data_IF_981620009129
#
_entry.id   IF_981620009129
#
_cell.length_a   1.000
_cell.length_b   1.000
_cell.length_c   1.000
_cell.angle_alpha   90.00
_cell.angle_beta   90.00
_cell.angle_gamma   90.00
#
_symmetry.space_group_name_H-M   'P 1'
#
loop_
_entity.id
_entity.type
_entity.pdbx_description
1 polymer ?
#
# COMPACT_ATOMS: atom_id res chain seq x y z
N UNK A 1 14.92 9.10 -24.56
CA UNK A 1 13.89 9.69 -25.46
C UNK A 1 12.92 8.47 -25.19
N UNK A 2 13.32 7.20 -26.09
CA UNK A 2 12.08 6.38 -25.71
C UNK A 2 11.18 5.99 -24.08
N UNK A 3 12.04 5.28 -23.46
CA UNK A 3 11.81 4.91 -21.78
C UNK A 3 10.47 6.29 -21.48
N UNK A 4 10.92 7.30 -21.69
CA UNK A 4 10.08 8.70 -21.29
C UNK A 4 8.71 8.55 -22.07
N UNK A 5 8.44 8.42 -23.04
CA UNK A 5 7.14 8.33 -23.29
C UNK A 5 6.42 7.14 -23.26
N UNK A 6 7.18 5.88 -22.79
CA UNK A 6 6.60 5.03 -23.18
C UNK A 6 5.94 4.81 -21.28
N UNK A 7 7.19 5.46 -20.41
CA UNK A 7 6.22 5.88 -19.16
C UNK A 7 5.23 6.60 -18.84
N UNK A 8 5.22 7.85 -19.58
CA UNK A 8 4.20 8.58 -19.67
C UNK A 8 2.90 7.95 -20.09
N UNK A 9 3.02 7.28 -21.63
CA UNK A 9 2.04 6.65 -21.99
C UNK A 9 1.28 5.66 -20.94
N UNK A 10 2.15 4.51 -20.24
CA UNK A 10 1.69 3.93 -19.31
C UNK A 10 0.64 4.40 -18.06
N UNK A 11 1.63 5.78 -17.57
CA UNK A 11 0.90 6.83 -16.21
C UNK A 11 -0.41 6.50 -16.86
N UNK A 12 -0.41 7.50 -18.12
CA UNK A 12 -2.28 8.43 -18.46
C UNK A 12 -2.67 6.65 -18.86
N UNK A 13 -2.54 5.96 -19.26
CA UNK A 13 -3.58 4.62 -19.15
C UNK A 13 -3.78 4.43 -17.84
N UNK A 14 -3.06 3.83 -16.92
CA UNK A 14 -3.88 3.52 -15.95
C UNK A 14 -4.61 4.64 -15.03
N UNK A 15 -4.21 5.76 -15.64
CA UNK A 15 -5.34 6.65 -14.72
C UNK A 15 -6.82 6.90 -14.95
N UNK A 16 -6.51 6.76 -16.57
CA UNK A 16 -7.51 6.83 -17.34
C UNK A 16 -8.60 5.57 -17.54
N UNK A 17 -7.97 4.55 -17.07
CA UNK A 17 -8.76 3.28 -17.35
C UNK A 17 -9.53 3.16 -15.35
N UNK A 18 -8.58 3.89 -14.56
CA UNK A 18 -9.30 3.50 -13.22
C UNK A 18 -10.19 4.45 -12.60
N UNK A 19 -10.24 6.07 -13.64
CA UNK A 19 -10.32 6.95 -13.25
C UNK A 19 -11.90 6.77 -12.07
N UNK A 20 -12.57 6.34 -13.06
CA UNK A 20 -14.36 5.74 -12.06
C UNK A 20 -13.89 5.26 -10.76
N UNK A 21 -13.33 4.16 -11.06
CA UNK A 21 -12.95 3.10 -9.74
C UNK A 21 -12.26 4.16 -8.56
N UNK A 22 -11.80 5.09 -8.78
CA UNK A 22 -10.82 5.83 -8.44
C UNK A 22 -11.56 6.63 -7.29
N UNK A 23 -12.25 7.57 -8.40
CA UNK A 23 -12.95 8.57 -7.59
C UNK A 23 -14.27 7.59 -6.52
N UNK A 24 -14.45 6.89 -6.92
CA UNK A 24 -15.53 6.20 -6.24
C UNK A 24 -14.97 5.50 -4.74
N UNK A 25 -13.51 5.05 -4.73
CA UNK A 25 -13.02 4.25 -3.51
C UNK A 25 -12.45 5.17 -2.56
N UNK A 26 -11.96 6.77 -3.57
CA UNK A 26 -11.74 7.95 -2.68
C UNK A 26 -12.79 8.30 -1.96
N UNK A 27 -14.15 8.27 -2.75
CA UNK A 27 -15.41 8.96 -1.89
C UNK A 27 -15.97 8.14 -0.21
N UNK A 28 -15.46 6.54 -0.64
CA UNK A 28 -15.78 5.66 0.21
C UNK A 28 -14.83 5.82 1.49
N UNK A 29 -13.30 5.84 1.04
CA UNK A 29 -12.20 6.22 2.19
C UNK A 29 -12.22 7.73 2.83
N UNK A 30 -13.13 8.61 1.93
CA UNK A 30 -13.60 10.28 2.61
C UNK A 30 -14.37 9.80 3.47
N UNK A 31 -15.82 8.86 3.30
CA UNK A 31 -16.55 8.93 3.90
C UNK A 31 -15.91 8.13 5.76
N UNK A 32 -15.07 6.56 5.54
CA UNK A 32 -14.65 6.18 6.37
C UNK A 32 -13.52 7.61 7.19
N UNK A 33 -12.80 7.89 6.51
CA UNK A 33 -12.12 8.96 7.45
C UNK A 33 -12.77 9.63 8.78
N UNK A 34 -13.73 10.62 7.56
CA UNK A 34 -14.64 11.42 8.24
C UNK A 34 -15.35 10.92 9.67
N UNK A 35 -16.31 9.31 9.44
CA UNK A 35 -17.04 9.26 10.73
C UNK A 35 -16.12 8.22 11.22
N UNK A 36 -14.81 7.62 11.01
CA UNK A 36 -13.68 7.55 12.14
C UNK A 36 -13.35 8.84 13.19
N UNK A 37 -12.88 10.34 12.34
CA UNK A 37 -12.39 11.38 12.63
C UNK A 37 -13.34 11.72 14.05
N UNK A 38 -14.39 12.15 13.44
CA UNK A 38 -16.02 12.23 14.12
C UNK A 38 -16.14 11.84 14.97
N UNK A 39 -16.26 10.43 15.16
CA UNK A 39 -16.39 8.95 16.59
C UNK A 39 -15.24 9.47 17.40
N UNK A 40 -13.84 9.72 17.07
CA UNK A 40 -12.72 10.20 17.50
C UNK A 40 -13.38 11.35 18.87
N UNK A 41 -14.17 12.54 18.03
CA UNK A 41 -13.80 13.62 18.45
C UNK A 41 -15.31 13.71 19.68
N UNK A 42 -16.21 12.64 19.46
CA UNK A 42 -17.27 12.73 20.43
C UNK A 42 -16.76 11.57 21.85
N UNK A 43 -15.92 10.51 20.93
CA UNK A 43 -15.27 9.80 22.35
C UNK A 43 -14.43 10.40 23.42
N UNK A 44 -13.70 11.41 22.51
CA UNK A 44 -12.32 12.13 24.05
C UNK A 44 -12.93 13.19 24.36
N UNK A 45 -14.57 13.89 23.70
CA UNK A 45 -14.77 15.06 24.64
C UNK A 45 -14.00 16.40 23.86
N UNK A 46 -13.84 17.17 24.70
CA UNK A 46 -13.66 18.70 24.72
C UNK A 46 -11.33 18.28 24.39
N UNK A 47 -11.13 17.17 24.90
CA UNK A 47 -9.82 16.74 24.80
C UNK A 47 -9.30 16.71 23.81
N UNK A 48 -8.41 17.53 23.19
CA UNK A 48 -7.49 17.39 21.79
C UNK A 48 -6.49 15.91 21.92
N UNK A 49 -7.03 15.02 21.28
CA UNK A 49 -6.03 14.12 20.80
C UNK A 49 -4.92 13.94 19.76
N UNK A 50 -3.61 14.06 20.51
CA UNK A 50 -2.42 13.82 19.36
C UNK A 50 -2.83 13.50 18.02
N UNK A 51 -2.45 14.20 17.14
CA UNK A 51 -2.05 14.30 15.76
C UNK A 51 -1.46 12.41 15.61
N UNK A 52 -0.17 12.73 15.88
CA UNK A 52 0.13 11.08 16.23
C UNK A 52 -0.59 10.06 17.03
N UNK A 53 -1.48 10.44 17.14
CA UNK A 53 -2.24 8.93 17.86
C UNK A 53 -3.18 8.46 17.59
N UNK A 54 -4.25 9.40 16.65
CA UNK A 54 -5.18 9.27 15.53
C UNK A 54 -4.80 8.80 14.63
N UNK A 55 -3.21 9.17 13.93
CA UNK A 55 -3.21 8.92 12.76
C UNK A 55 -2.66 7.42 13.00
N UNK A 56 -2.14 6.85 13.91
CA UNK A 56 -1.97 5.18 14.41
C UNK A 56 -2.83 4.86 14.43
N UNK A 57 -3.73 5.17 15.34
CA UNK A 57 -4.93 4.30 15.43
C UNK A 57 -5.40 3.67 13.68
N UNK A 58 -5.73 5.53 13.16
CA UNK A 58 -6.73 5.00 11.95
C UNK A 58 -5.77 4.04 11.04
N UNK A 59 -4.55 4.45 10.40
CA UNK A 59 -3.57 3.40 9.63
C UNK A 59 -3.59 2.04 10.26
N UNK A 60 -3.27 1.81 11.44
CA UNK A 60 -2.36 0.76 11.33
C UNK A 60 -4.02 0.00 12.25
N UNK A 61 -5.60 0.21 12.33
CA UNK A 61 -6.62 -0.31 12.53
C UNK A 61 -6.51 -1.19 13.94
N UNK A 62 -5.37 -0.93 14.80
CA UNK A 62 -5.53 -1.74 15.85
C UNK A 62 -4.92 -0.51 16.86
N UNK A 63 -5.51 -0.61 18.10
CA UNK A 63 -4.67 0.41 19.23
C UNK A 63 -4.36 -0.63 19.99
N UNK A 64 -3.04 -0.47 20.81
CA UNK A 64 -2.12 -0.69 21.38
C UNK A 64 -2.75 -1.29 22.36
N UNK A 65 -4.10 -0.84 23.15
CA UNK A 65 -4.34 -1.56 24.41
C UNK A 65 -5.63 -3.13 23.87
N UNK A 66 -5.81 -2.74 22.46
CA UNK A 66 -7.18 -3.46 21.84
C UNK A 66 -6.11 -5.04 21.38
N UNK A 67 -5.03 -4.63 21.02
CA UNK A 67 -4.05 -5.50 20.84
C UNK A 67 -3.50 -6.26 22.39
N UNK A 68 -3.23 -5.52 23.35
CA UNK A 68 -2.93 -6.37 24.37
C UNK A 68 -4.47 -6.93 25.35
N UNK A 69 -5.49 -6.56 24.83
CA UNK A 69 -6.66 -7.40 25.09
C UNK A 69 -7.04 -8.67 24.83
N UNK A 70 -6.96 -8.39 22.91
CA UNK A 70 -6.59 -9.74 22.28
C UNK A 70 -6.00 -10.42 22.66
N UNK A 71 -4.58 -10.51 23.11
CA UNK A 71 -3.62 -11.50 23.92
C UNK A 71 -4.20 -12.30 25.29
N UNK A 72 -4.61 -11.14 25.80
CA UNK A 72 -5.19 -11.70 27.70
C UNK A 72 -6.40 -12.42 27.42
N UNK A 73 -7.04 -11.63 26.59
CA UNK A 73 -9.24 -11.76 26.86
C UNK A 73 -9.60 -12.81 25.52
N UNK A 74 -8.47 -13.24 24.65
CA UNK A 74 -9.05 -13.39 22.90
C UNK A 74 -10.27 -12.88 22.35
N UNK A 75 -10.41 -11.52 22.62
CA UNK A 75 -11.73 -10.86 22.27
C UNK A 75 -10.43 -9.75 20.79
N UNK A 76 -10.80 -10.41 19.48
CA UNK A 76 -10.54 -9.89 18.68
C UNK A 76 -11.29 -8.91 17.69
N UNK A 77 -10.60 -7.47 17.44
CA UNK A 77 -11.27 -6.35 16.71
C UNK A 77 -10.52 -6.34 15.48
N UNK A 78 -11.23 -6.80 14.86
CA UNK A 78 -10.56 -7.19 12.72
C UNK A 78 -9.83 -5.62 12.49
N UNK A 79 -8.22 -5.64 11.90
CA UNK A 79 -8.07 -4.94 11.87
C UNK A 79 -8.57 -4.04 10.14
N UNK A 80 -10.11 -3.38 10.05
CA UNK A 80 -10.90 -3.76 9.16
C UNK A 80 -10.21 -2.25 7.61
N UNK A 81 -9.79 -1.31 8.84
CA UNK A 81 -8.67 0.16 7.95
C UNK A 81 -7.77 -0.46 7.62
N UNK A 82 -7.41 -1.71 7.95
CA UNK A 82 -5.66 -1.77 7.40
C UNK A 82 -6.14 -2.82 6.41
N UNK A 83 -6.68 -3.72 6.47
CA UNK A 83 -7.45 -4.54 5.30
C UNK A 83 -8.04 -3.76 4.26
N UNK A 84 -8.70 -2.49 4.26
CA UNK A 84 -9.13 -1.86 3.10
C UNK A 84 -8.09 -1.21 2.52
N UNK A 85 -6.89 -0.65 3.31
CA UNK A 85 -5.77 0.51 2.88
C UNK A 85 -5.10 -0.70 1.88
N UNK A 86 -5.22 -2.12 2.29
CA UNK A 86 -4.32 -3.02 1.30
C UNK A 86 -5.14 -3.77 0.25
N UNK A 87 -6.27 -3.53 0.42
CA UNK A 87 -7.07 -4.06 -0.55
C UNK A 87 -7.29 -2.93 -1.76
N UNK A 88 -7.40 -1.40 -1.27
CA UNK A 88 -7.30 -0.44 -2.11
C UNK A 88 -7.02 -0.12 -3.37
N UNK A 89 -5.51 -0.32 -3.20
CA UNK A 89 -4.59 -0.15 -4.26
C UNK A 89 -4.31 -1.41 -5.35
N UNK A 90 -4.97 -2.58 -4.98
CA UNK A 90 -5.22 -4.02 -5.52
C UNK A 90 -6.03 -3.99 -6.53
N UNK A 91 -7.32 -3.38 -6.54
CA UNK A 91 -8.31 -2.96 -6.55
C UNK A 91 -7.97 -1.72 -8.24
N UNK A 92 -7.54 -1.20 -7.60
CA UNK A 92 -7.05 -0.03 -8.68
C UNK A 92 -6.01 -0.66 -9.70
N UNK A 93 -5.33 -1.01 -9.28
CA UNK A 93 -4.26 -1.86 -10.61
C UNK A 93 -5.02 -2.72 -11.35
N UNK A 94 -6.01 -3.23 -10.76
CA UNK A 94 -6.49 -4.27 -12.35
C UNK A 94 -5.78 -4.66 -13.04
N UNK A 95 -6.28 -5.05 -14.10
CA UNK A 95 -5.71 -5.57 -15.40
C UNK A 95 -4.41 -5.54 -16.64
N UNK A 96 -3.67 -3.96 -15.53
CA UNK A 96 -3.40 -3.02 -16.78
C UNK A 96 -2.10 -4.01 -17.52
N UNK A 97 -0.90 -4.54 -17.04
CA UNK A 97 -0.24 -4.75 -17.70
C UNK A 97 -0.89 -6.09 -18.54
N UNK A 98 -1.70 -7.42 -18.08
CA UNK A 98 -2.24 -7.61 -18.58
C UNK A 98 -3.06 -7.73 -20.40
N UNK A 99 -3.75 -6.43 -19.97
CA UNK A 99 -4.14 -6.23 -21.43
C UNK A 99 -3.51 -5.27 -22.14
N UNK A 100 -2.36 -4.68 -21.73
CA UNK A 100 -1.52 -3.79 -22.46
C UNK A 100 -0.60 -4.66 -23.26
N UNK A 101 -0.37 -5.56 -22.63
CA UNK A 101 0.77 -7.05 -23.23
C UNK A 101 -0.21 -8.26 -24.04
N UNK A 102 -0.61 -8.20 -23.72
CA UNK A 102 -1.58 -9.62 -24.26
C UNK A 102 -2.32 -9.14 -25.42
N UNK A 103 -3.25 -8.02 -24.78
CA UNK A 103 -4.05 -7.81 -26.26
C UNK A 103 -3.85 -6.72 -27.04
N UNK A 104 -3.02 -5.79 -26.62
CA UNK A 104 -2.57 -4.79 -27.30
C UNK A 104 -0.90 -4.90 -27.93
N UNK A 105 -0.39 -6.11 -27.74
CA UNK A 105 1.00 -6.50 -27.75
C UNK A 105 1.27 -6.50 -29.14
N UNK A 106 0.21 -6.54 -30.11
CA UNK A 106 0.70 -6.31 -31.62
C UNK A 106 1.33 -5.31 -32.08
N UNK A 107 0.40 -4.34 -31.31
CA UNK A 107 0.42 -2.65 -31.72
C UNK A 107 2.16 -2.36 -31.01
N UNK A 108 2.50 -3.04 -29.84
CA UNK A 108 3.56 -2.43 -28.74
C UNK A 108 4.92 -3.32 -29.15
N UNK A 109 5.17 -4.61 -29.50
CA UNK A 109 6.33 -5.10 -29.41
C UNK A 109 6.87 -4.81 -30.88
N UNK A 110 6.76 -4.48 -31.97
CA UNK A 110 7.29 -4.03 -33.38
C UNK A 110 8.43 -3.09 -32.90
N UNK A 111 7.26 -2.18 -31.90
CA UNK A 111 7.88 -0.73 -31.74
C UNK A 111 8.81 -0.44 -30.67
N UNK A 112 8.99 -1.72 -29.82
CA UNK A 112 10.57 -1.49 -28.87
C UNK A 112 11.12 -2.63 -29.33
N UNK A 113 12.47 -2.36 -29.60
CA UNK A 113 13.43 -3.07 -29.72
C UNK A 113 13.85 -4.14 -28.65
N UNK A 114 13.85 -3.66 -27.41
CA UNK A 114 14.23 -4.04 -26.37
C UNK A 114 13.06 -4.30 -25.28
N UNK A 115 12.32 -5.48 -25.14
CA UNK A 115 11.24 -5.86 -24.28
C UNK A 115 11.34 -6.05 -23.18
N UNK A 116 12.56 -6.11 -22.61
CA UNK A 116 12.97 -5.80 -21.08
C UNK A 116 12.49 -4.66 -20.61
N UNK A 117 12.57 -3.65 -21.38
CA UNK A 117 12.36 -2.11 -21.54
C UNK A 117 10.91 -1.73 -21.02
N UNK A 118 10.29 -2.54 -21.90
CA UNK A 118 9.00 -2.47 -21.93
C UNK A 118 8.56 -2.74 -19.91
N UNK A 119 8.94 -4.27 -19.75
CA UNK A 119 8.79 -4.77 -18.80
C UNK A 119 8.54 -3.97 -17.49
N UNK A 120 9.88 -3.34 -17.76
CA UNK A 120 10.78 -2.23 -16.79
C UNK A 120 9.55 -1.10 -16.53
N UNK A 121 9.24 -0.60 -17.49
CA UNK A 121 8.42 0.70 -17.69
C UNK A 121 6.97 0.59 -17.01
N UNK A 122 6.48 -1.08 -17.21
CA UNK A 122 5.06 -1.32 -16.38
C UNK A 122 5.64 -1.11 -14.53
N UNK A 123 6.31 -1.71 -14.18
CA UNK A 123 7.15 -2.19 -12.44
C UNK A 123 7.51 -0.11 -12.13
N UNK A 124 7.47 0.80 -13.44
CA UNK A 124 8.15 2.19 -12.82
C UNK A 124 6.72 2.79 -12.66
N UNK A 125 5.56 2.33 -13.62
CA UNK A 125 4.29 3.02 -13.77
C UNK A 125 3.81 2.39 -12.90
N UNK A 126 3.51 1.35 -12.61
CA UNK A 126 2.86 1.36 -10.91
C UNK A 126 3.67 1.60 -9.71
N UNK A 127 5.01 1.68 -9.63
CA UNK A 127 5.63 2.82 -8.73
C UNK A 127 5.15 3.67 -8.55
N UNK A 128 5.46 4.68 -9.14
CA UNK A 128 4.41 6.01 -9.26
C UNK A 128 3.05 6.11 -9.32
N UNK A 129 2.17 5.15 -9.86
CA UNK A 129 0.58 4.87 -9.45
C UNK A 129 0.70 4.87 -8.13
N UNK A 130 0.82 3.86 -7.62
CA UNK A 130 1.02 3.70 -6.21
C UNK A 130 1.13 4.63 -5.36
N UNK A 131 2.35 5.25 -5.60
CA UNK A 131 2.43 6.79 -4.81
C UNK A 131 1.85 7.64 -4.92
N UNK A 132 1.08 7.95 -5.80
CA UNK A 132 0.07 8.71 -6.08
C UNK A 132 -1.30 8.58 -5.37
N UNK A 133 -1.82 7.08 -5.68
CA UNK A 133 -2.83 6.71 -4.75
C UNK A 133 -2.90 7.42 -3.07
N UNK A 134 -1.60 7.23 -2.65
CA UNK A 134 -1.56 6.77 -1.32
C UNK A 134 -1.40 8.08 -0.74
N UNK A 135 -0.20 9.71 -1.31
CA UNK A 135 -0.48 10.81 -1.86
C UNK A 135 -1.45 11.50 -1.59
N UNK A 136 -3.14 10.84 -2.41
CA UNK A 136 -3.84 11.93 -2.15
C UNK A 136 -4.68 10.96 -1.24
N UNK A 137 -5.02 10.11 -0.37
CA UNK A 137 -5.11 9.02 0.49
C UNK A 137 -4.96 9.62 1.58
N UNK A 138 -3.28 10.08 1.81
CA UNK A 138 -2.59 10.96 3.27
C UNK A 138 -3.08 11.90 3.08
N UNK A 139 -3.45 12.82 1.69
CA UNK A 139 -4.17 14.45 2.05
C UNK A 139 -5.30 14.54 2.25
N UNK A 140 -6.47 13.43 1.52
CA UNK A 140 -7.54 13.15 2.43
C UNK A 140 -8.14 13.22 3.81
N UNK A 141 -6.77 12.43 4.46
CA UNK A 141 -6.96 12.31 5.81
C UNK A 141 -6.57 13.55 6.41
N UNK A 142 -5.62 14.00 6.28
CA UNK A 142 -5.00 15.61 6.96
C UNK A 142 -6.32 16.70 6.59
N UNK A 143 -6.88 16.85 5.54
CA UNK A 143 -7.44 17.98 5.22
C UNK A 143 -8.59 17.44 6.33
N UNK A 144 -9.46 16.45 5.81
CA UNK A 144 -10.57 15.91 7.48
C UNK A 144 -10.03 16.33 8.40
N UNK A 145 -9.33 15.83 9.09
CA UNK A 145 -8.46 16.11 10.09
C UNK A 145 -8.38 17.60 10.52
N UNK A 146 -7.99 18.34 9.91
CA UNK A 146 -7.55 20.11 9.55
C UNK A 146 -9.50 20.50 9.66
N UNK A 147 -10.16 20.36 9.44
CA UNK A 147 -11.56 20.32 9.30
C UNK A 147 -12.29 20.42 10.25
N UNK A 148 -12.03 19.26 11.02
CA UNK A 148 -12.99 18.60 12.00
C UNK A 148 -11.66 19.57 13.64
N UNK A 149 -10.81 19.66 13.66
CA UNK A 149 -10.19 20.27 13.99
C UNK A 149 -9.54 21.91 14.27
N UNK A 150 -10.66 22.34 13.48
CA UNK A 150 -10.54 24.46 13.22
C UNK A 150 -11.32 24.43 14.23
N UNK A 151 -10.44 25.25 14.63
CA UNK A 151 -10.99 26.12 16.31
C UNK A 151 -9.71 26.04 17.70
N UNK A 152 -9.20 25.11 17.56
CA UNK A 152 -8.50 24.66 18.35
C UNK A 152 -7.04 24.27 18.28
N UNK A 153 -6.63 24.40 17.07
CA UNK A 153 -4.97 24.88 16.39
C UNK A 153 -4.66 25.74 15.43
N UNK A 154 -3.45 26.74 15.47
CA UNK A 154 -2.60 27.40 14.46
C UNK A 154 -2.29 26.58 13.69
N UNK A 155 -2.40 26.43 12.03
CA UNK A 155 -1.76 26.08 11.04
C UNK A 155 -0.14 25.72 11.74
N UNK A 156 0.30 26.15 12.10
CA UNK A 156 2.13 26.52 12.40
C UNK A 156 2.16 25.12 13.33
N UNK A 157 1.15 24.97 13.90
CA UNK A 157 0.90 23.86 15.62
C UNK A 157 1.59 22.45 14.69
N UNK A 158 -0.05 22.10 13.95
CA UNK A 158 -0.15 21.24 13.15
C UNK A 158 1.07 20.18 12.49
N UNK A 159 1.45 21.94 11.84
CA UNK A 159 3.00 21.31 11.03
C UNK A 159 3.79 20.37 11.73
N UNK A 160 3.97 21.18 12.85
CA UNK A 160 5.58 21.06 14.19
C UNK A 160 4.81 19.27 14.16
N UNK A 161 4.27 19.00 14.37
CA UNK A 161 3.39 18.03 14.90
C UNK A 161 3.75 16.64 14.24
N UNK A 162 4.32 17.24 12.68
CA UNK A 162 4.26 16.01 11.93
C UNK A 162 5.72 15.03 11.92
N UNK A 163 5.12 14.65 12.76
CA UNK A 163 6.07 13.86 13.34
C UNK A 163 7.41 12.72 12.02
N UNK A 164 8.91 12.58 12.46
CA UNK A 164 9.50 11.29 11.55
C UNK A 164 9.00 9.91 11.46
N UNK A 165 8.19 9.38 12.39
CA UNK A 165 7.49 8.54 12.50
C UNK A 165 6.36 8.41 11.74
N UNK A 166 5.63 9.45 11.17
CA UNK A 166 4.19 9.15 10.41
C UNK A 166 5.17 9.23 8.92
N UNK A 167 5.88 10.10 8.61
CA UNK A 167 7.07 9.76 6.97
C UNK A 167 6.89 7.99 7.51
N UNK A 168 7.88 7.92 8.34
CA UNK A 168 8.39 6.44 8.44
C UNK A 168 7.15 5.38 8.15
N UNK A 169 6.05 5.27 9.00
CA UNK A 169 5.06 4.79 8.53
C UNK A 169 3.93 4.85 7.30
N UNK A 170 4.71 6.00 6.65
CA UNK A 170 3.81 5.83 5.26
C UNK A 170 5.06 5.17 4.12
N UNK A 171 6.30 5.56 4.36
CA UNK A 171 6.94 4.70 3.30
C UNK A 171 6.74 3.36 3.53
N UNK A 172 6.29 2.92 4.47
CA UNK A 172 6.27 1.47 5.24
C UNK A 172 4.82 1.07 4.13
N UNK A 173 4.11 1.39 4.03
CA UNK A 173 2.47 1.19 3.61
C UNK A 173 2.66 1.33 2.15
N UNK A 174 3.42 2.48 1.27
CA UNK A 174 3.57 2.62 -0.03
C UNK A 174 4.59 1.57 -0.50
N UNK A 175 5.42 0.78 0.14
CA UNK A 175 6.67 0.04 -0.49
C UNK A 175 5.62 -1.82 -0.17
N UNK A 176 5.12 -1.68 1.15
CA UNK A 176 4.10 -2.97 1.04
C UNK A 176 3.21 -3.71 0.03
N UNK A 177 2.15 -1.77 -0.13
CA UNK A 177 1.69 -1.81 -1.53
C UNK A 177 1.68 -2.04 -2.93
N UNK A 178 3.23 -1.44 -2.92
CA UNK A 178 3.51 -1.83 -4.24
C UNK A 178 4.41 -3.05 -4.41
N UNK A 179 4.97 -3.81 -3.34
CA UNK A 179 5.09 -5.03 -3.60
C UNK A 179 4.46 -5.75 -3.72
N UNK A 180 2.89 -6.08 -3.00
CA UNK A 180 1.85 -6.69 -3.29
C UNK A 180 1.36 -6.57 -4.43
N UNK A 181 0.96 -4.94 -5.00
CA UNK A 181 0.62 -4.53 -6.25
C UNK A 181 1.20 -5.59 -7.74
N UNK A 182 2.58 -5.72 -6.96
CA UNK A 182 3.57 -6.07 -8.20
C UNK A 182 3.51 -7.55 -8.47
N UNK A 183 2.78 -8.09 -7.29
CA UNK A 183 2.86 -9.66 -7.42
C UNK A 183 1.40 -9.88 -7.73
N UNK A 184 0.34 -9.16 -7.41
CA UNK A 184 -0.90 -9.41 -7.96
C UNK A 184 -0.87 -8.57 -9.93
N UNK A 185 -0.13 -8.02 -10.25
CA UNK A 185 0.40 -7.75 -11.70
C UNK A 185 0.89 -8.75 -12.32
N UNK A 186 1.71 -9.47 -11.46
CA UNK A 186 2.37 -10.28 -12.50
C UNK A 186 1.76 -11.74 -12.20
N UNK A 187 1.12 -12.59 -11.08
CA UNK A 187 -0.07 -13.44 -11.03
C UNK A 187 -1.03 -13.42 -12.26
N UNK A 188 -1.36 -12.41 -12.55
CA UNK A 188 -2.58 -12.19 -13.28
C UNK A 188 -2.16 -12.40 -14.77
N UNK A 189 -1.29 -12.80 -15.21
CA UNK A 189 -0.66 -13.04 -16.62
C UNK A 189 -0.98 -14.62 -16.79
N UNK A 190 -0.69 -15.48 -15.68
CA UNK A 190 -1.32 -16.99 -15.67
C UNK A 190 -2.36 -17.20 -15.45
N UNK A 191 -3.20 -16.67 -14.48
CA UNK A 191 -4.53 -16.73 -13.94
C UNK A 191 -5.29 -15.96 -13.56
N UNK A 192 -6.25 -16.42 -13.84
CA UNK A 192 -7.44 -15.15 -14.01
C UNK A 192 -7.42 -14.56 -12.62
N UNK A 193 -7.52 -12.65 -12.86
CA UNK A 193 -7.79 -11.80 -11.93
C UNK A 193 -8.17 -11.77 -10.62
N UNK A 194 -9.74 -12.81 -10.84
CA UNK A 194 -10.90 -12.96 -9.63
C UNK A 194 -10.22 -13.77 -8.95
N UNK A 195 -9.18 -14.97 -9.22
CA UNK A 195 -8.82 -15.99 -8.51
C UNK A 195 -7.49 -15.39 -8.03
N UNK A 196 -6.89 -14.72 -8.42
CA UNK A 196 -5.55 -13.65 -8.13
C UNK A 196 -6.02 -13.04 -6.95
N UNK A 197 -6.98 -12.11 -7.40
CA UNK A 197 -7.55 -11.21 -6.18
C UNK A 197 -8.07 -12.06 -4.81
N UNK A 198 -9.00 -13.10 -5.01
CA UNK A 198 -9.05 -14.10 -3.65
C UNK A 198 -8.09 -14.50 -3.23
N UNK A 199 -7.24 -14.77 -3.64
CA UNK A 199 -5.75 -15.22 -2.86
C UNK A 199 -4.72 -14.26 -2.72
N UNK A 200 -4.73 -12.83 -2.48
CA UNK A 200 -4.15 -12.11 -2.56
C UNK A 200 -5.19 -11.65 -1.06
N UNK A 201 -5.94 -11.52 -1.08
CA UNK A 201 -7.43 -11.26 0.10
C UNK A 201 -7.03 -12.40 1.14
N UNK A 202 -7.05 -13.81 0.47
CA UNK A 202 -6.26 -15.11 1.38
C UNK A 202 -5.62 -14.87 2.29
N UNK A 203 -4.30 -14.33 2.06
CA UNK A 203 -2.45 -13.88 1.97
C UNK A 203 -2.89 -12.83 2.62
N UNK A 204 -3.48 -11.57 2.46
CA UNK A 204 -3.83 -10.48 3.70
C UNK A 204 -4.39 -10.89 4.81
N UNK A 205 -5.50 -11.75 4.88
CA UNK A 205 -6.06 -12.16 5.98
C UNK A 205 -4.93 -13.32 6.75
N UNK A 206 -4.52 -14.14 6.21
CA UNK A 206 -3.79 -14.78 7.01
C UNK A 206 -2.88 -14.04 7.33
N UNK A 207 -1.99 -13.13 6.73
CA UNK A 207 -1.01 -12.15 7.72
C UNK A 207 -1.73 -11.86 8.38
N UNK A 208 -3.11 -11.42 8.86
CA UNK A 208 -3.23 -11.21 10.64
C UNK A 208 -2.96 -12.12 11.72
N UNK A 209 -2.97 -13.35 11.34
CA UNK A 209 -3.02 -14.60 12.13
C UNK A 209 -1.60 -15.26 12.27
N UNK A 210 -0.87 -15.02 11.43
CA UNK A 210 0.74 -15.66 11.35
C UNK A 210 1.52 -14.54 11.26
N UNK A 211 2.56 -14.57 11.99
CA UNK A 211 4.11 -13.92 12.57
C UNK A 211 4.76 -14.67 11.71
N UNK A 212 5.14 -14.00 10.48
CA UNK A 212 6.69 -14.77 9.38
C UNK A 212 7.04 -13.30 8.81
N UNK A 213 8.04 -13.74 8.44
CA UNK A 213 8.83 -12.49 7.40
C UNK A 213 8.40 -12.49 6.23
N UNK A 214 7.66 -13.73 5.90
CA UNK A 214 7.12 -14.17 4.51
C UNK A 214 5.46 -13.57 4.12
N UNK A 215 5.36 -13.37 5.51
CA UNK A 215 3.83 -12.21 5.09
C UNK A 215 4.14 -10.49 5.35
N UNK A 216 3.87 -10.14 3.91
CA UNK A 216 4.45 -8.98 3.73
C UNK A 216 3.29 -7.98 4.52
N UNK A 217 2.24 -8.29 4.88
CA UNK A 217 0.63 -7.66 5.37
C UNK A 217 1.34 -7.26 6.89
N UNK A 218 2.33 -8.05 7.52
CA UNK A 218 2.48 -8.23 9.13
C UNK A 218 3.53 -6.98 9.35
N UNK A 219 4.22 -6.21 8.30
CA UNK A 219 4.76 -5.69 8.42
C UNK A 219 4.38 -4.33 8.71
N UNK A 220 3.23 -4.15 8.33
CA UNK A 220 2.11 -2.67 8.04
C UNK A 220 1.65 -2.55 9.30
N UNK A 221 1.56 -3.58 9.73
CA UNK A 221 1.49 -3.57 11.72
C UNK A 221 2.50 -3.61 12.55
N UNK A 222 2.97 -2.35 12.88
CA UNK A 222 3.74 -2.08 13.72
C UNK A 222 3.84 -2.32 15.05
N UNK A 223 2.94 -1.97 15.47
CA UNK A 223 2.70 -2.41 16.96
C UNK A 223 2.43 -3.74 17.28
N UNK A 224 2.12 -4.73 16.24
CA UNK A 224 2.24 -6.58 16.59
C UNK A 224 3.65 -6.96 16.60
N UNK A 225 4.81 -6.26 16.15
CA UNK A 225 6.11 -6.90 16.49
C UNK A 225 6.65 -6.38 17.86
N UNK A 226 5.92 -5.54 18.70
CA UNK A 226 6.22 -5.32 20.02
C UNK A 226 5.11 -6.58 20.85
N UNK A 227 4.91 -6.73 20.63
CA UNK A 227 4.20 -7.57 21.90
C UNK A 227 4.54 -9.10 21.58
N UNK A 228 5.17 -9.74 21.14
CA UNK A 228 5.97 -10.86 20.35
C UNK A 228 7.32 -11.32 20.93
N UNK A 229 8.15 -10.22 20.68
CA UNK A 229 9.85 -11.39 20.84
C UNK A 229 9.90 -10.03 22.29
N UNK A 230 9.24 -9.48 23.17
CA UNK A 230 9.71 -8.53 24.24
C UNK A 230 11.03 -7.54 23.95
N UNK A 231 11.60 -7.54 22.88
CA UNK A 231 12.74 -7.12 21.99
C UNK A 231 12.03 -5.68 21.83
N UNK A 232 12.87 -4.60 22.42
CA UNK A 232 12.61 -3.08 22.21
C UNK A 232 12.37 -3.15 20.09
N UNK A 233 11.34 -3.18 19.74
CA UNK A 233 10.87 -3.15 18.40
C UNK A 233 10.15 -1.82 18.98
N UNK A 234 10.82 -0.71 19.55
CA UNK A 234 10.04 0.70 19.46
C UNK A 234 9.93 1.01 17.99
N UNK A 235 8.95 0.98 17.70
CA UNK A 235 8.36 2.59 17.41
C UNK A 235 7.79 3.68 17.95
N UNK A 236 8.14 3.41 19.46
CA UNK A 236 7.98 3.90 20.80
C UNK A 236 9.50 5.05 21.17
N UNK A 237 10.01 6.14 20.77
CA UNK A 237 10.39 7.06 21.47
C UNK A 237 11.98 6.81 22.20
N UNK A 238 12.58 5.45 21.86
CA UNK A 238 13.79 5.46 22.17
C UNK A 238 14.65 5.13 20.63
N UNK A 239 16.07 5.71 20.67
CA UNK A 239 16.90 5.64 19.96
C UNK A 239 17.64 3.86 19.48
N UNK A 240 17.40 4.03 17.69
CA UNK A 240 18.84 2.96 17.42
C UNK A 240 18.56 1.64 17.44
N UNK A 241 17.09 1.02 17.05
CA UNK A 241 17.24 0.15 16.87
C UNK A 241 16.26 -0.67 15.47
N UNK A 242 17.28 -0.26 13.80
CA UNK A 242 16.63 0.34 13.18
C UNK A 242 16.47 -1.47 12.30
N UNK A 243 16.52 -2.88 12.65
CA UNK A 243 16.74 -3.94 12.16
C UNK A 243 15.50 -4.74 11.18
N UNK A 244 14.18 -3.49 11.12
CA UNK A 244 13.05 -4.10 9.76
C UNK A 244 13.16 -3.34 8.77
N UNK A 245 13.80 -2.48 8.62
CA UNK A 245 13.42 -1.25 7.55
C UNK A 245 14.63 -1.88 6.62
N UNK A 246 15.81 -2.00 7.25
CA UNK A 246 16.89 -2.88 6.54
C UNK A 246 16.23 -4.42 6.00
N UNK A 247 15.69 -5.04 6.15
CA UNK A 247 15.28 -6.23 6.13
C UNK A 247 14.08 -6.22 5.16
N UNK A 248 13.14 -5.40 5.40
CA UNK A 248 12.23 -4.91 4.62
C UNK A 248 12.60 -4.42 3.18
N UNK A 249 13.46 -3.81 3.12
CA UNK A 249 13.96 -3.09 1.85
C UNK A 249 14.79 -3.84 1.29
N UNK A 250 15.98 -5.13 1.61
CA UNK A 250 16.38 -6.23 1.10
C UNK A 250 15.18 -6.97 0.66
N UNK A 251 14.44 -7.74 1.49
CA UNK A 251 12.89 -8.51 0.49
C UNK A 251 12.50 -7.95 -0.40
N UNK A 252 12.19 -6.11 -0.15
CA UNK A 252 11.92 -5.78 -1.32
C UNK A 252 12.64 -5.65 -2.29
N UNK A 253 13.79 -5.16 -2.32
CA UNK A 253 14.49 -5.22 -3.35
C UNK A 253 14.82 -6.59 -4.24
N UNK A 254 15.03 -8.14 -3.14
CA UNK A 254 15.08 -9.63 -4.19
C UNK A 254 13.28 -9.67 -4.50
N UNK A 255 12.25 -9.59 -4.20
CA UNK A 255 11.27 -9.46 -5.02
C UNK A 255 11.07 -8.62 -6.18
N UNK A 256 12.25 -7.28 -5.96
CA UNK A 256 11.87 -6.64 -7.12
C UNK A 256 13.06 -7.33 -8.59
N UNK A 257 13.78 -7.68 -8.12
CA UNK A 257 15.07 -8.19 -8.72
C UNK A 257 14.69 -9.59 -9.56
N UNK A 258 13.57 -10.42 -8.37
CA UNK A 258 13.38 -11.69 -9.46
C UNK A 258 11.80 -11.55 -9.92
N UNK A 259 10.78 -10.59 -9.70
CA UNK A 259 10.38 -10.27 -10.48
C UNK A 259 10.60 -9.54 -12.13
N UNK A 260 11.67 -8.57 -11.86
CA UNK A 260 12.35 -8.58 -13.06
C UNK A 260 12.64 -9.38 -13.92
N UNK A 261 13.70 -10.66 -13.05
CA UNK A 261 14.34 -11.66 -13.67
C UNK A 261 12.88 -12.21 -14.18
N UNK A 262 12.40 -12.64 -13.50
CA UNK A 262 10.82 -13.47 -14.34
C UNK A 262 9.99 -12.96 -15.42
N UNK A 263 9.64 -11.61 -15.29
CA UNK A 263 9.14 -11.11 -16.55
C UNK A 263 9.89 -10.99 -17.47
N UNK A 264 11.31 -11.17 -17.11
CA UNK A 264 12.39 -11.49 -18.70
C UNK A 264 11.97 -12.28 -19.36
N UNK A 265 12.09 -13.64 -18.69
CA UNK A 265 11.65 -14.91 -19.30
C UNK A 265 10.63 -14.87 -19.91
N UNK A 266 9.76 -14.34 -19.23
CA UNK A 266 8.42 -14.66 -19.73
C UNK A 266 8.02 -14.09 -21.69
N UNK A 267 8.55 -12.83 -21.33
CA UNK A 267 8.10 -11.84 -22.88
C UNK A 267 9.15 -12.56 -23.59
N UNK A 268 10.32 -13.64 -23.62
CA UNK A 268 11.22 -14.32 -24.79
C UNK A 268 9.92 -15.53 -24.71
N UNK A 269 9.59 -15.77 -23.61
CA UNK A 269 8.56 -17.22 -24.45
C UNK A 269 7.75 -17.13 -25.09
N UNK A 270 6.52 -15.87 -24.91
CA UNK A 270 5.93 -15.11 -25.87
C UNK A 270 6.25 -14.90 -27.25
N UNK A 271 7.68 -14.66 -27.65
CA UNK A 271 8.19 -14.62 -28.87
C UNK A 271 7.55 -15.74 -30.01
N UNK A 272 8.11 -17.23 -29.30
CA UNK A 272 8.06 -18.67 -29.61
C UNK A 272 6.78 -18.94 -29.87
N UNK A 273 5.49 -18.65 -29.38
CA UNK A 273 4.22 -18.55 -30.22
C UNK A 273 3.89 -17.74 -30.65
N UNK A 274 4.28 -16.87 -31.30
CA UNK A 274 4.20 -15.73 -31.96
C UNK A 274 4.56 -15.96 -33.52
N UNK A 275 4.68 -17.04 -33.89
CA UNK A 275 4.92 -17.27 -35.27
C UNK A 275 4.18 -18.31 -35.58
#
# INVERSE_FOLDING_TARGET
MILYHLLKRDLHVRFRDSIKIMAFLFLIYAMIVFTFLYNQSLINGKEPVLVDVTFYRFFHGVDFVDLSHFYKEGRFSIPFYWIFFQITPLLLVGNFAFSDIQQNGVYLFPRVKKKHLLWLTKILSLFFYIISIWIVMYFLWFTVYYLLSFGEYSFLNLYSQFSYKILGTMLIQIIISFLLALIFEFLTFYIPITIVFVMMLMYLFMSIFFHSIYFLGSFVMPNRWYFVDHSSIQLTLGNNQSIQCNDLLLIGVVIVVVMILLGSFCFKKLDVIGE
#
